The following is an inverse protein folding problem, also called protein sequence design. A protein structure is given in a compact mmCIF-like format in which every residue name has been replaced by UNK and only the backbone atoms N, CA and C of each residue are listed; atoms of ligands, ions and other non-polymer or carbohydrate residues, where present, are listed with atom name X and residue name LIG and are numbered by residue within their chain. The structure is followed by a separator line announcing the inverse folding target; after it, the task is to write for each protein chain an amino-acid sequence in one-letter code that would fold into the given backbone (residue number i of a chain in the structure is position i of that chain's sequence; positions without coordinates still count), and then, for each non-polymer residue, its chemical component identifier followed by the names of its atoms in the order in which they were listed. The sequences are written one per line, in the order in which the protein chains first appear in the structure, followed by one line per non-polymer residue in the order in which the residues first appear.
data_IF_207745236397
#
_entry.id   IF_207745236397
#
_cell.length_a   1.000
_cell.length_b   1.000
_cell.length_c   1.000
_cell.angle_alpha   90.00
_cell.angle_beta   90.00
_cell.angle_gamma   90.00
#
_symmetry.space_group_name_H-M   'P 1'
#
loop_
_entity.id
_entity.type
_entity.pdbx_description
1 polymer ?
#
# COMPACT_ATOMS: atom_id res chain seq x y z
N UNK A 1 16.59 -14.28 -19.79
CA UNK A 1 16.31 -13.74 -18.40
C UNK A 1 16.34 -11.98 -18.84
N UNK A 2 15.04 -11.36 -19.56
CA UNK A 2 14.94 -10.24 -19.46
C UNK A 2 15.15 -9.37 -17.76
N UNK A 3 15.62 -8.40 -17.67
CA UNK A 3 15.70 -7.76 -16.37
C UNK A 3 14.52 -6.65 -16.79
N UNK A 4 13.35 -7.33 -16.07
CA UNK A 4 12.85 -6.27 -15.70
C UNK A 4 12.62 -5.18 -14.89
N UNK A 5 13.04 -3.79 -15.53
CA UNK A 5 13.10 -2.49 -14.76
C UNK A 5 12.11 -2.40 -13.87
N UNK A 6 12.14 -2.38 -12.49
CA UNK A 6 11.72 -2.37 -11.27
C UNK A 6 10.21 -1.28 -11.88
N UNK A 7 9.24 -1.54 -12.25
CA UNK A 7 7.95 -0.52 -12.62
C UNK A 7 8.13 -0.01 -11.17
N UNK A 8 8.29 1.47 -11.22
CA UNK A 8 8.27 2.21 -10.09
C UNK A 8 6.49 2.63 -9.48
N UNK A 9 6.74 2.06 -8.21
CA UNK A 9 5.48 2.08 -7.56
C UNK A 9 4.99 3.63 -7.57
N UNK A 10 3.65 3.65 -8.93
CA UNK A 10 2.84 4.86 -8.48
C UNK A 10 2.58 5.32 -7.43
N UNK A 11 3.58 5.76 -6.34
CA UNK A 11 2.33 5.93 -5.09
C UNK A 11 1.73 6.55 -5.16
N UNK A 12 0.43 7.05 -4.88
CA UNK A 12 -0.67 7.68 -5.23
C UNK A 12 -0.58 9.06 -4.57
N UNK A 13 0.42 8.63 -3.57
CA UNK A 13 0.97 9.78 -2.84
C UNK A 13 1.67 11.33 -3.36
N UNK A 14 1.63 11.32 -4.84
CA UNK A 14 1.82 12.57 -5.19
C UNK A 14 1.04 13.68 -5.58
N UNK A 15 -0.54 13.32 -4.49
CA UNK A 15 -0.94 14.67 -3.92
C UNK A 15 -0.65 15.00 -2.73
N UNK A 16 0.30 14.90 -1.66
CA UNK A 16 0.55 15.73 -0.38
C UNK A 16 0.87 16.45 -0.88
N UNK A 17 1.88 17.17 -2.25
CA UNK A 17 2.08 18.31 -2.39
C UNK A 17 1.68 19.63 -2.99
N UNK A 18 0.43 19.68 -2.88
CA UNK A 18 -0.04 20.91 -3.15
C UNK A 18 -1.71 21.36 -2.21
N UNK A 19 -1.44 20.84 -1.21
CA UNK A 19 -2.21 21.12 -0.11
C UNK A 19 -1.04 22.76 0.47
N UNK A 20 -1.23 24.04 0.08
CA UNK A 20 -0.79 25.34 0.87
C UNK A 20 -1.33 24.91 2.12
N UNK A 21 -1.02 24.51 3.30
CA UNK A 21 -1.47 24.30 4.40
C UNK A 21 -0.89 25.13 5.60
N UNK A 22 -2.07 26.20 5.59
CA UNK A 22 -1.36 27.42 6.57
C UNK A 22 -1.53 26.82 8.43
N UNK A 23 -0.74 26.24 9.26
CA UNK A 23 -0.89 25.93 10.69
C UNK A 23 -1.39 27.41 11.21
N UNK A 24 -2.47 27.45 11.65
CA UNK A 24 -3.06 28.80 12.33
C UNK A 24 -3.05 27.69 13.53
N UNK A 25 -2.09 28.10 14.46
CA UNK A 25 -1.72 27.33 15.54
C UNK A 25 -2.38 27.59 16.69
N UNK A 26 -3.96 27.26 16.97
CA UNK A 26 -4.81 27.94 17.65
C UNK A 26 -4.10 27.50 19.11
N UNK A 27 -3.86 28.56 19.51
CA UNK A 27 -3.00 28.67 20.95
C UNK A 27 -2.51 29.29 21.16
N UNK A 28 -2.99 30.56 22.61
CA UNK A 28 -2.90 31.89 23.15
C UNK A 28 -1.08 32.15 23.64
N UNK A 29 -0.58 33.23 22.40
CA UNK A 29 0.34 34.10 22.73
C UNK A 29 1.96 33.59 22.83
N UNK A 30 2.46 33.81 21.46
CA UNK A 30 4.14 33.73 21.40
C UNK A 30 4.22 32.55 20.39
N UNK A 31 5.02 33.24 19.29
CA UNK A 31 5.83 32.18 18.56
C UNK A 31 6.46 31.63 19.40
N UNK A 32 6.19 30.09 19.59
CA UNK A 32 6.66 28.95 19.94
C UNK A 32 7.08 28.48 17.99
N UNK A 33 8.07 28.33 17.87
CA UNK A 33 8.79 27.86 16.73
C UNK A 33 8.82 26.29 17.17
N UNK A 34 8.19 25.58 15.47
CA UNK A 34 8.02 24.29 15.27
C UNK A 34 8.45 23.33 16.55
N UNK A 35 8.74 22.15 17.00
CA UNK A 35 9.44 21.91 18.17
C UNK A 35 9.14 20.00 17.34
N UNK A 36 10.26 19.39 18.56
CA UNK A 36 10.58 18.08 18.03
C UNK A 36 9.55 16.95 17.97
N UNK A 37 8.47 17.45 19.24
CA UNK A 37 7.95 16.64 19.49
C UNK A 37 6.58 17.58 17.78
N UNK A 38 6.18 18.17 17.65
CA UNK A 38 5.24 18.53 16.33
C UNK A 38 5.76 17.89 15.15
N UNK A 39 6.91 17.30 15.18
CA UNK A 39 7.61 16.67 13.68
C UNK A 39 7.16 14.90 13.87
N UNK A 40 7.27 14.66 15.15
CA UNK A 40 6.68 13.27 15.66
C UNK A 40 5.27 13.13 15.47
N UNK A 41 4.97 14.04 16.08
CA UNK A 41 3.11 14.23 15.70
C UNK A 41 2.71 14.20 14.05
N UNK A 42 3.60 14.99 13.38
CA UNK A 42 3.06 14.83 11.91
C UNK A 42 3.19 13.46 10.82
N UNK A 43 4.59 13.06 11.74
CA UNK A 43 4.97 11.35 11.19
C UNK A 43 3.82 10.33 11.71
N UNK A 44 3.43 10.64 12.80
CA UNK A 44 2.46 9.42 13.69
C UNK A 44 1.03 9.79 12.91
N UNK A 45 0.49 10.81 12.94
CA UNK A 45 -0.80 10.91 12.01
C UNK A 45 -0.76 10.80 10.51
N UNK A 46 0.41 11.07 9.93
CA UNK A 46 0.47 10.41 8.52
C UNK A 46 0.35 9.08 8.53
N UNK A 47 1.08 8.35 9.21
CA UNK A 47 1.31 6.91 9.48
C UNK A 47 -0.40 6.50 9.58
N UNK A 48 -0.82 6.82 10.88
CA UNK A 48 -1.98 6.68 11.37
C UNK A 48 -3.34 6.56 10.43
N UNK A 49 -2.64 7.85 9.46
CA UNK A 49 -4.03 8.29 8.54
C UNK A 49 -3.90 7.29 7.32
N UNK A 50 -2.43 6.74 6.56
CA UNK A 50 -2.42 6.24 5.43
C UNK A 50 -2.36 4.96 5.56
N UNK A 51 -2.25 4.29 6.86
CA UNK A 51 -2.24 2.90 7.10
C UNK A 51 -3.27 2.29 8.08
N UNK A 52 -3.63 2.80 9.08
CA UNK A 52 -4.94 2.36 9.90
C UNK A 52 -6.08 3.18 9.72
N UNK A 53 -6.17 3.99 8.74
CA UNK A 53 -7.82 4.82 8.51
C UNK A 53 -7.93 5.72 9.71
N UNK A 54 -6.96 6.03 10.30
CA UNK A 54 -7.36 6.81 11.52
C UNK A 54 -7.06 8.45 11.37
N UNK A 55 -8.24 8.74 11.00
CA UNK A 55 -8.23 10.19 10.30
C UNK A 55 -8.54 11.39 11.62
N UNK A 56 -9.06 11.15 12.38
CA UNK A 56 -9.28 12.47 13.87
C UNK A 56 -7.95 13.11 14.08
N UNK A 57 -6.66 12.41 14.27
CA UNK A 57 -5.18 12.84 14.15
C UNK A 57 -4.82 13.48 13.00
N UNK A 58 -4.98 13.27 11.70
CA UNK A 58 -4.62 14.20 10.78
C UNK A 58 -5.39 15.24 10.32
N UNK A 59 -7.10 15.16 10.29
CA UNK A 59 -7.71 16.81 10.40
C UNK A 59 -7.23 17.56 11.79
N UNK A 60 -7.34 17.16 12.63
CA UNK A 60 -6.98 18.34 13.79
C UNK A 60 -5.19 18.62 14.04
N UNK A 61 -4.78 17.79 13.33
CA UNK A 61 -2.93 18.34 12.79
C UNK A 61 -3.17 19.52 11.64
N UNK A 62 -3.50 19.07 11.06
CA UNK A 62 -3.81 19.91 9.62
C UNK A 62 -5.02 20.89 9.36
N UNK A 63 -5.06 22.16 9.62
CA UNK A 63 -6.09 23.12 10.08
C UNK A 63 -7.25 23.58 8.68
N UNK A 64 -6.44 22.71 7.45
CA UNK A 64 -7.72 23.40 6.31
C UNK A 64 -8.31 21.68 5.42
N UNK A 65 -7.86 20.45 6.31
CA UNK A 65 -7.64 19.18 5.91
C UNK A 65 -9.45 18.77 6.56
N UNK A 66 -9.96 18.24 5.63
CA UNK A 66 -11.41 17.70 6.29
C UNK A 66 -11.37 16.26 6.10
N UNK A 67 -12.18 15.70 7.06
CA UNK A 67 -12.22 14.07 7.02
C UNK A 67 -12.45 13.55 5.92
N UNK A 68 -13.18 14.04 4.65
CA UNK A 68 -13.35 13.33 3.69
C UNK A 68 -11.57 13.31 2.75
N UNK A 69 -10.77 14.35 3.03
CA UNK A 69 -9.58 14.55 2.39
C UNK A 69 -8.67 13.25 2.52
N UNK A 70 -8.48 12.97 4.07
CA UNK A 70 -8.33 12.37 4.64
C UNK A 70 -8.38 10.94 4.27
N UNK A 71 -9.89 10.69 4.16
CA UNK A 71 -10.25 9.13 3.85
C UNK A 71 -9.84 9.33 2.29
N UNK A 72 -10.31 10.30 1.50
CA UNK A 72 -9.44 9.98 0.02
C UNK A 72 -8.39 9.42 -0.32
N UNK A 73 -7.29 10.03 0.27
CA UNK A 73 -6.24 9.71 0.73
C UNK A 73 -5.95 8.21 1.10
N UNK A 74 -6.21 7.89 2.18
CA UNK A 74 -6.49 6.23 2.55
C UNK A 74 -6.77 5.50 1.54
N UNK A 75 -8.05 5.89 0.91
CA UNK A 75 -8.47 4.94 0.13
C UNK A 75 -7.76 4.54 -1.28
N UNK A 76 -7.09 5.74 -1.34
CA UNK A 76 -6.05 6.06 -2.34
C UNK A 76 -5.22 5.08 -2.52
N UNK A 77 -4.60 5.19 -1.28
CA UNK A 77 -3.10 4.57 -1.12
C UNK A 77 -3.61 2.68 -1.09
N UNK A 78 -4.75 2.53 -0.14
CA UNK A 78 -5.43 0.86 -0.48
C UNK A 78 -5.53 0.67 -2.08
N UNK A 79 -5.97 1.65 -2.80
CA UNK A 79 -6.31 0.95 -4.46
C UNK A 79 -5.24 0.73 -4.85
N UNK A 80 -3.90 1.50 -4.61
CA UNK A 80 -2.71 1.35 -4.98
C UNK A 80 -2.06 0.40 -4.58
N UNK A 81 -1.94 -0.54 -3.41
CA UNK A 81 -1.40 -1.11 -2.98
C UNK A 81 -2.42 -2.93 -3.24
N UNK A 82 -3.72 -2.58 -3.64
CA UNK A 82 -4.33 -3.48 -3.91
C UNK A 82 -4.21 -3.83 -5.91
N UNK A 83 -4.40 -2.70 -6.45
CA UNK A 83 -3.76 -3.10 -7.57
C UNK A 83 -2.32 -3.67 -7.83
N UNK A 84 -1.36 -3.18 -6.85
CA UNK A 84 -0.20 -4.12 -7.19
C UNK A 84 -0.09 -5.26 -6.95
N UNK A 85 -1.13 -5.89 -6.30
CA UNK A 85 -1.22 -7.34 -5.87
C UNK A 85 -1.80 -8.02 -7.09
N UNK A 86 -3.04 -7.22 -7.41
CA UNK A 86 -3.66 -8.20 -8.79
C UNK A 86 -2.82 -7.59 -10.01
N UNK A 87 -1.53 -6.52 -10.19
CA UNK A 87 -0.09 -6.95 -10.88
C UNK A 87 0.11 -8.03 -10.96
N UNK A 88 0.95 -8.75 -9.96
CA UNK A 88 1.71 -9.40 -9.52
C UNK A 88 1.45 -11.12 -9.95
N UNK A 89 0.10 -10.93 -9.66
CA UNK A 89 -0.81 -12.02 -10.25
C UNK A 89 -1.27 -12.18 -11.55
N UNK A 90 -1.23 -10.60 -12.21
CA UNK A 90 -1.95 -10.98 -13.32
C UNK A 90 -1.64 -12.00 -14.81
N UNK A 91 -2.82 -12.19 -15.53
CA UNK A 91 -2.23 -13.51 -16.13
C UNK A 91 -2.81 -12.12 -17.94
N UNK A 92 -1.92 -12.82 -18.75
CA UNK A 92 -1.90 -12.78 -20.17
C UNK A 92 -2.89 -13.19 -21.16
N UNK A 93 -3.56 -12.07 -21.72
CA UNK A 93 -4.74 -12.61 -22.77
C UNK A 93 -3.85 -13.35 -23.75
N UNK A 94 -4.14 -14.59 -23.84
CA UNK A 94 -4.22 -16.07 -24.60
C UNK A 94 -3.95 -15.84 -25.98
N UNK A 95 -4.52 -15.12 -26.39
CA UNK A 95 -4.99 -14.43 -28.30
C UNK A 95 -3.96 -12.92 -28.45
N UNK A 96 -3.46 -12.37 -27.24
CA UNK A 96 -2.73 -11.42 -27.65
C UNK A 96 -1.65 -11.18 -26.10
N UNK A 97 -0.82 -11.89 -25.79
CA UNK A 97 -0.13 -12.15 -24.97
C UNK A 97 1.05 -10.85 -24.41
N UNK A 98 0.45 -9.40 -25.00
CA UNK A 98 1.45 -8.28 -24.60
C UNK A 98 0.13 -8.22 -24.32
N UNK A 99 -1.19 -8.15 -23.98
CA UNK A 99 -1.96 -7.20 -22.75
C UNK A 99 -2.46 -8.71 -21.61
N UNK A 100 -2.70 -7.83 -20.54
CA UNK A 100 -3.24 -8.73 -19.70
C UNK A 100 -4.85 -8.48 -19.21
N UNK A 101 -5.30 -9.80 -18.93
CA UNK A 101 -6.68 -9.94 -18.68
C UNK A 101 -6.90 -8.54 -17.16
N UNK A 102 -7.62 -7.39 -17.16
CA UNK A 102 -8.02 -7.14 -16.37
C UNK A 102 -9.19 -7.77 -15.21
N UNK A 103 -8.71 -7.66 -13.34
CA UNK A 103 -9.76 -8.49 -13.26
C UNK A 103 -11.36 -7.66 -13.16
N UNK A 104 -12.00 -8.06 -12.58
CA UNK A 104 -13.72 -7.09 -12.63
C UNK A 104 -13.40 -6.24 -11.30
N UNK A 105 -14.41 -5.77 -11.55
CA UNK A 105 -14.26 -4.94 -10.79
C UNK A 105 -14.83 -5.36 -9.25
N UNK A 106 -15.68 -6.57 -8.84
CA UNK A 106 -15.52 -7.15 -7.86
C UNK A 106 -14.47 -7.62 -7.44
N UNK A 107 -13.62 -8.29 -7.71
CA UNK A 107 -12.08 -8.93 -7.92
C UNK A 107 -11.10 -7.53 -7.13
N UNK A 108 -11.43 -6.20 -7.94
CA UNK A 108 -10.57 -5.27 -7.66
C UNK A 108 -11.57 -4.73 -6.17
N UNK A 109 -12.90 -4.64 -5.65
CA UNK A 109 -13.28 -4.27 -4.33
C UNK A 109 -12.42 -5.21 -3.23
N UNK A 110 -12.75 -6.74 -3.74
CA UNK A 110 -12.32 -7.70 -2.71
C UNK A 110 -10.83 -7.35 -2.46
N UNK A 111 -9.92 -7.32 -3.58
CA UNK A 111 -8.78 -6.80 -2.91
C UNK A 111 -8.47 -5.44 -1.97
N UNK A 112 -8.89 -4.19 -2.61
CA UNK A 112 -8.76 -3.21 -1.87
C UNK A 112 -9.66 -3.42 0.07
N UNK A 113 -10.85 -4.40 -0.33
CA UNK A 113 -11.16 -4.78 1.19
C UNK A 113 -9.80 -5.19 1.91
N UNK A 114 -9.60 -6.66 1.53
CA UNK A 114 -8.56 -7.32 1.99
C UNK A 114 -6.97 -6.46 1.96
N UNK A 115 -6.57 -5.22 1.47
CA UNK A 115 -5.21 -4.46 2.09
C UNK A 115 -6.30 -3.35 3.11
N UNK A 116 -7.25 -3.20 3.21
CA UNK A 116 -7.66 -2.53 4.88
C UNK A 116 -7.00 -3.27 6.12
N UNK A 117 -7.60 -4.83 6.05
CA UNK A 117 -7.30 -5.69 7.34
C UNK A 117 -6.05 -5.96 7.27
N UNK A 118 -5.57 -5.39 5.85
CA UNK A 118 -3.52 -6.28 6.09
C UNK A 118 -3.18 -4.66 7.03
N UNK A 119 -3.43 -3.26 6.17
CA UNK A 119 -2.87 -2.35 6.80
C UNK A 119 -3.52 -1.75 8.25
N UNK A 120 -4.39 -2.33 8.77
CA UNK A 120 -5.05 -2.12 9.74
C UNK A 120 -4.09 -3.08 10.90
N UNK A 121 -2.92 -3.92 10.98
CA UNK A 121 -1.79 -4.42 11.21
C UNK A 121 -0.77 -3.72 11.30
N UNK A 122 -0.68 -3.27 10.62
CA UNK A 122 0.82 -2.12 10.56
C UNK A 122 1.48 -2.11 12.19
N UNK A 123 2.47 -2.10 11.82
CA UNK A 123 3.35 -1.69 13.34
C UNK A 123 4.94 -1.30 13.06
N UNK A 124 4.55 0.12 14.09
CA UNK A 124 5.50 1.18 13.42
C UNK A 124 5.51 1.92 14.93
N UNK A 125 6.47 2.48 15.26
CA UNK A 125 6.80 3.63 16.58
C UNK A 125 7.45 4.58 16.22
N UNK A 126 7.57 5.77 16.14
CA UNK A 126 8.18 6.45 16.48
C UNK A 126 9.23 6.35 17.76
N UNK A 127 10.75 6.89 17.59
CA UNK A 127 11.34 6.06 18.46
C UNK A 127 11.83 7.56 18.79
N UNK A 128 12.11 8.63 17.99
CA UNK A 128 12.78 9.66 18.30
C UNK A 128 12.95 10.77 17.45
N UNK A 129 12.93 11.91 17.71
CA UNK A 129 13.29 13.31 16.85
C UNK A 129 14.23 14.30 17.29
N UNK A 130 14.95 14.96 16.19
CA UNK A 130 15.90 15.58 16.61
C UNK A 130 16.18 16.96 15.71
N UNK A 131 15.60 18.39 16.11
CA UNK A 131 15.85 19.65 14.98
C UNK A 131 17.57 19.47 14.49
N UNK A 132 17.58 19.81 13.18
CA UNK A 132 18.97 19.98 12.17
C UNK A 132 19.10 21.48 11.96
N UNK A 133 20.67 21.52 11.42
CA UNK A 133 21.21 23.16 11.54
C UNK A 133 20.41 23.69 10.24
N UNK A 134 19.73 23.47 9.85
CA UNK A 134 19.24 23.58 8.10
C UNK A 134 17.64 24.35 8.52
N UNK A 135 17.24 23.70 9.79
CA UNK A 135 15.72 23.94 10.21
C UNK A 135 14.23 22.89 10.08
N UNK A 136 14.57 21.81 9.30
CA UNK A 136 14.55 20.48 9.37
C UNK A 136 14.46 19.69 10.49
N UNK A 137 13.27 18.54 10.82
CA UNK A 137 13.59 17.56 11.63
C UNK A 137 13.67 16.09 11.18
N UNK A 138 14.43 15.34 11.72
CA UNK A 138 14.84 14.14 11.66
C UNK A 138 14.07 13.91 12.19
N UNK A 139 13.36 12.49 12.22
CA UNK A 139 12.78 12.00 12.97
C UNK A 139 13.26 10.42 12.71
N UNK A 140 13.00 9.34 13.65
CA UNK A 140 13.50 7.49 13.77
C UNK A 140 12.25 7.05 14.11
N UNK A 141 11.76 6.54 13.07
CA UNK A 141 10.53 5.32 13.23
C UNK A 141 11.15 3.97 13.46
N UNK A 142 10.29 2.94 13.84
CA UNK A 142 11.17 1.73 13.76
C UNK A 142 9.68 1.11 13.36
N UNK A 143 9.86 0.54 12.00
CA UNK A 143 9.11 -0.60 11.43
C UNK A 143 9.05 -2.00 11.87
N UNK A 144 7.80 -2.71 11.34
CA UNK A 144 8.03 -4.48 11.44
C UNK A 144 7.24 -4.91 10.41
N UNK A 145 8.04 -4.73 9.00
CA UNK A 145 7.35 -5.29 7.75
C UNK A 145 6.52 -6.00 8.07
N UNK A 146 5.32 -6.44 7.57
CA UNK A 146 4.45 -7.86 7.39
C UNK A 146 4.57 -8.72 6.18
N UNK A 147 4.74 -9.40 6.73
CA UNK A 147 5.29 -10.79 5.79
C UNK A 147 4.33 -11.68 5.14
N UNK A 148 2.69 -11.00 4.86
CA UNK A 148 1.91 -11.09 3.90
C UNK A 148 1.91 -11.81 2.48
N UNK A 149 2.83 -11.11 2.19
CA UNK A 149 3.49 -11.77 0.55
C UNK A 149 4.37 -12.93 0.62
N UNK A 150 5.28 -13.06 1.63
CA UNK A 150 5.92 -14.63 2.26
C UNK A 150 4.74 -15.76 2.35
N UNK A 151 3.72 -15.01 3.36
CA UNK A 151 2.74 -15.87 2.98
C UNK A 151 1.57 -16.30 2.06
N UNK A 152 1.80 -15.42 1.41
CA UNK A 152 0.72 -15.80 0.67
C UNK A 152 1.36 -16.55 -0.68
N UNK A 153 3.12 -16.72 -1.15
CA UNK A 153 3.91 -17.46 -2.12
C UNK A 153 4.07 -18.61 -1.27
N UNK A 154 4.26 -18.21 -0.18
CA UNK A 154 4.90 -20.52 0.93
C UNK A 154 3.27 -21.36 0.63
N UNK A 155 2.39 -20.28 0.23
CA UNK A 155 1.26 -21.19 0.45
C UNK A 155 0.33 -21.61 -1.21
N UNK A 156 1.11 -20.47 -2.02
CA UNK A 156 0.54 -20.81 -2.98
C UNK A 156 0.08 -22.13 -3.98
N UNK A 157 1.25 -23.41 -3.57
CA UNK A 157 1.05 -24.48 -4.40
C UNK A 157 -0.01 -24.86 -4.15
N UNK A 158 -0.01 -25.30 -2.49
CA UNK A 158 -0.90 -26.01 -1.83
C UNK A 158 -2.21 -25.76 -2.12
N UNK A 159 -2.52 -24.60 -2.06
CA UNK A 159 -3.68 -23.65 -2.17
C UNK A 159 -4.57 -23.78 -3.60
N UNK A 160 -4.00 -23.79 -4.87
CA UNK A 160 -4.33 -23.97 -6.27
C UNK A 160 -4.30 -25.31 -6.27
N UNK A 161 -3.69 -26.31 -5.57
CA UNK A 161 -4.02 -27.44 -6.22
C UNK A 161 -5.39 -27.96 -6.16
N UNK A 162 -6.53 -27.67 -6.09
CA UNK A 162 -7.83 -27.68 -6.37
C UNK A 162 -8.07 -27.29 -7.63
N UNK A 163 -7.68 -25.89 -7.63
CA UNK A 163 -7.86 -24.78 -9.28
C UNK A 163 -7.15 -25.84 -10.22
N UNK A 164 -5.96 -26.33 -10.18
CA UNK A 164 -5.10 -26.74 -10.98
C UNK A 164 -5.91 -28.26 -11.17
N UNK A 165 -6.26 -29.26 -10.26
CA UNK A 165 -7.10 -30.51 -10.48
C UNK A 165 -8.22 -29.82 -11.45
N UNK A 166 -9.16 -29.26 -10.86
CA UNK A 166 -10.59 -28.56 -11.75
C UNK A 166 -10.35 -28.82 -13.02
N UNK A 167 -9.15 -28.21 -13.67
CA UNK A 167 -8.32 -27.25 -15.00
C UNK A 167 -7.99 -27.98 -15.70
N UNK A 168 -6.87 -29.32 -14.89
CA UNK A 168 -6.56 -30.11 -15.63
C UNK A 168 -7.48 -31.16 -16.52
N UNK A 169 -8.37 -31.13 -16.12
CA UNK A 169 -9.88 -31.80 -16.43
C UNK A 169 -10.70 -31.42 -17.60
N UNK A 170 -9.96 -30.09 -18.08
CA UNK A 170 -10.75 -29.65 -19.38
C UNK A 170 -10.40 -29.81 -21.01
N UNK A 171 -10.84 -30.34 -21.54
CA UNK A 171 -10.15 -30.88 -22.76
C UNK A 171 -9.90 -29.81 -23.98
N UNK A 172 -9.01 -29.17 -22.89
CA UNK A 172 -8.56 -27.46 -24.41
C UNK A 172 -8.51 -28.33 -25.73
N UNK A 173 -7.56 -29.75 -26.19
CA UNK A 173 -7.28 -29.29 -27.49
C UNK A 173 -8.40 -29.96 -28.33
N UNK A 174 -9.14 -30.47 -27.85
CA UNK A 174 -10.68 -30.52 -28.95
C UNK A 174 -11.26 -28.99 -28.84
N UNK A 175 -11.23 -27.64 -28.38
CA UNK A 175 -11.49 -26.62 -28.29
C UNK A 175 -11.11 -25.91 -29.87
N UNK A 176 -11.87 -24.79 -30.43
CA UNK A 176 -11.43 -23.95 -31.45
C UNK A 176 -10.58 -23.03 -30.77
N UNK A 177 -9.45 -21.91 -31.19
CA UNK A 177 -9.27 -21.08 -30.89
C UNK A 177 -9.76 -20.23 -30.47
N UNK A 178 -11.38 -19.85 -30.81
CA UNK A 178 -12.09 -18.68 -30.46
C UNK A 178 -12.70 -19.16 -29.22
N UNK A 179 -13.39 -20.55 -29.16
CA UNK A 179 -13.70 -21.65 -28.05
C UNK A 179 -12.40 -21.27 -26.77
N UNK A 180 -11.43 -21.76 -27.44
CA UNK A 180 -10.09 -21.46 -26.00
C UNK A 180 -10.00 -20.04 -25.60
N UNK A 181 -9.79 -18.88 -26.52
CA UNK A 181 -9.55 -17.74 -25.94
C UNK A 181 -11.01 -17.08 -25.23
N UNK A 182 -12.18 -17.51 -25.30
CA UNK A 182 -13.43 -17.53 -24.86
C UNK A 182 -13.64 -17.97 -23.46
N UNK A 183 -12.67 -19.32 -23.05
CA UNK A 183 -12.66 -19.88 -22.13
C UNK A 183 -12.01 -19.41 -21.21
N UNK A 184 -11.04 -19.03 -22.13
CA UNK A 184 -9.65 -18.52 -21.25
C UNK A 184 -9.88 -17.15 -20.49
N UNK A 185 -10.58 -16.46 -20.92
CA UNK A 185 -11.22 -15.29 -20.59
C UNK A 185 -12.10 -14.89 -19.70
N UNK A 186 -13.29 -16.08 -19.87
CA UNK A 186 -14.44 -15.95 -18.95
C UNK A 186 -14.33 -16.69 -18.33
N UNK A 187 -13.97 -18.02 -18.16
CA UNK A 187 -13.51 -19.14 -17.33
C UNK A 187 -12.22 -19.24 -16.12
N UNK A 188 -11.47 -19.54 -16.99
CA UNK A 188 -10.10 -20.08 -16.52
C UNK A 188 -9.18 -18.42 -15.57
N UNK A 189 -9.54 -17.38 -16.30
CA UNK A 189 -8.59 -16.12 -15.54
C UNK A 189 -9.29 -15.35 -14.46
N UNK A 190 -11.30 -15.57 -14.67
CA UNK A 190 -11.62 -14.92 -13.48
C UNK A 190 -11.48 -15.77 -12.21
N UNK A 191 -11.44 -17.16 -12.41
CA UNK A 191 -11.39 -17.83 -11.26
C UNK A 191 -9.91 -17.92 -10.75
N UNK A 192 -9.31 -17.99 -11.16
CA UNK A 192 -7.67 -17.83 -11.33
C UNK A 192 -7.24 -16.74 -10.31
N UNK A 193 -8.35 -15.15 -10.61
CA UNK A 193 -8.03 -14.24 -9.47
C UNK A 193 -8.71 -14.61 -8.45
N UNK A 194 -10.01 -14.95 -8.38
CA UNK A 194 -11.05 -15.65 -7.63
C UNK A 194 -9.87 -16.12 -5.98
N UNK A 195 -9.35 -17.23 -6.70
CA UNK A 195 -8.69 -17.99 -6.11
C UNK A 195 -7.22 -17.78 -5.76
N UNK A 196 -6.74 -16.87 -6.12
CA UNK A 196 -5.25 -15.69 -5.63
C UNK A 196 -5.65 -15.04 -4.24
N UNK A 197 -7.40 -14.33 -4.54
CA UNK A 197 -7.97 -13.34 -3.76
C UNK A 197 -7.87 -14.24 -2.43
N UNK A 198 -8.89 -15.23 -2.84
CA UNK A 198 -9.12 -16.16 -1.59
C UNK A 198 -8.00 -16.77 -0.52
N UNK A 199 -6.79 -16.88 -1.29
CA UNK A 199 -5.16 -17.37 -0.68
C UNK A 199 -4.95 -16.63 -0.08
N UNK A 200 -4.85 -14.92 -0.40
CA UNK A 200 -4.73 -13.96 0.14
C UNK A 200 -5.74 -13.26 1.28
N UNK A 201 -6.91 -13.71 1.07
CA UNK A 201 -7.97 -13.93 2.94
C UNK A 201 -7.16 -14.24 3.62
N UNK A 202 -7.29 -15.93 3.09
CA UNK A 202 -6.91 -16.91 4.39
C UNK A 202 -5.69 -16.47 5.02
N UNK A 203 -4.63 -16.41 4.45
CA UNK A 203 -3.34 -15.80 4.93
C UNK A 203 -3.49 -14.14 5.78
N UNK A 204 -4.50 -13.51 5.87
CA UNK A 204 -5.11 -12.72 6.81
C UNK A 204 -5.06 -12.55 7.68
N UNK A 205 -5.72 -13.54 8.60
CA UNK A 205 -4.94 -14.15 10.65
C UNK A 205 -3.80 -14.41 10.34
N UNK A 206 -3.13 -14.98 9.85
CA UNK A 206 -1.91 -15.53 10.12
C UNK A 206 -0.22 -14.36 10.04
N UNK A 207 -1.05 -13.13 9.28
CA UNK A 207 -0.06 -12.28 9.46
C UNK A 207 0.66 -11.75 10.38
N UNK A 208 2.27 -12.24 10.49
CA UNK A 208 3.29 -11.86 11.21
C UNK A 208 4.61 -10.83 11.00
N UNK A 209 5.64 -10.77 11.09
CA UNK A 209 6.22 -9.73 10.67
C UNK A 209 8.19 -9.97 10.81
N UNK A 210 8.57 -9.98 9.61
CA UNK A 210 9.85 -9.69 9.36
C UNK A 210 10.78 -9.16 10.88
N UNK A 211 11.74 -9.11 10.63
CA UNK A 211 12.92 -8.36 11.28
C UNK A 211 12.79 -6.77 11.53
N UNK A 212 12.53 -6.25 12.82
CA UNK A 212 12.37 -4.63 12.51
C UNK A 212 13.57 -3.88 12.03
N UNK A 213 12.79 -2.83 11.34
CA UNK A 213 13.57 -2.24 10.28
C UNK A 213 13.46 -0.37 11.28
N UNK A 214 15.20 0.17 10.76
CA UNK A 214 14.68 1.35 11.36
C UNK A 214 14.76 2.27 10.28
N UNK A 215 14.40 3.64 9.93
CA UNK A 215 14.64 4.64 8.88
C UNK A 215 14.74 5.93 9.74
N UNK A 216 15.02 6.46 8.93
CA UNK A 216 15.07 8.11 9.34
C UNK A 216 14.46 9.25 8.48
N UNK A 217 13.24 9.86 8.66
CA UNK A 217 12.70 10.04 7.76
C UNK A 217 12.91 11.95 8.30
N UNK A 218 12.78 12.63 6.69
CA UNK A 218 13.19 14.08 7.00
C UNK A 218 11.33 14.77 7.25
N UNK A 219 11.22 15.25 8.39
CA UNK A 219 9.96 16.64 8.34
C UNK A 219 10.52 17.66 7.97
N UNK A 220 10.07 18.49 7.06
CA UNK A 220 10.24 19.63 6.63
C UNK A 220 9.64 20.96 6.56
N UNK A 221 9.18 22.01 6.96
CA UNK A 221 8.42 23.23 6.81
C UNK A 221 8.21 23.79 5.96
N UNK A 222 7.33 24.00 5.43
CA UNK A 222 7.01 25.18 4.02
C UNK A 222 7.09 26.01 4.05
N UNK A 223 6.87 27.01 3.41
CA UNK A 223 6.67 28.51 3.60
C UNK A 223 6.03 29.18 4.32
N UNK A 224 4.82 28.47 4.48
CA UNK A 224 3.53 28.83 5.11
C UNK A 224 3.33 28.21 6.49
N UNK A 225 4.46 27.43 6.81
CA UNK A 225 4.42 27.45 8.07
C UNK A 225 4.45 25.56 8.45
N UNK A 226 3.53 25.16 7.52
CA UNK A 226 3.36 23.34 7.36
C UNK A 226 4.01 22.51 8.01
N UNK A 227 3.96 21.63 8.47
CA UNK A 227 4.92 20.21 8.46
C UNK A 227 4.47 19.18 7.52
N UNK A 228 5.32 19.00 6.87
CA UNK A 228 5.69 17.45 6.03
C UNK A 228 6.54 16.45 5.71
N UNK A 229 6.54 15.28 5.52
CA UNK A 229 7.66 14.50 5.25
C UNK A 229 8.00 14.27 3.42
N UNK A 230 8.93 14.53 3.23
CA UNK A 230 9.76 14.39 1.85
C UNK A 230 8.85 13.11 0.59
N UNK A 231 8.58 13.24 -0.50
CA UNK A 231 8.52 12.14 -1.29
C UNK A 231 9.20 10.81 -1.17
N UNK A 232 10.54 11.32 -1.35
CA UNK A 232 11.17 10.02 -1.26
C UNK A 232 11.81 9.78 0.10
N UNK A 233 11.48 10.15 1.07
CA UNK A 233 11.34 9.36 2.83
C UNK A 233 10.33 8.92 2.84
N UNK A 234 8.81 9.64 2.21
CA UNK A 234 7.85 8.49 2.30
C UNK A 234 8.20 7.26 1.39
N UNK A 235 8.19 7.62 0.30
CA UNK A 235 8.43 6.12 -0.44
C UNK A 235 9.30 4.96 0.17
N UNK A 236 10.22 5.62 0.51
CA UNK A 236 11.19 4.82 1.64
C UNK A 236 10.92 3.90 2.65
N UNK A 237 10.15 4.64 3.74
CA UNK A 237 8.30 4.11 4.86
C UNK A 237 8.21 3.33 3.86
N UNK A 238 7.56 3.48 2.95
CA UNK A 238 6.44 2.66 2.57
C UNK A 238 6.97 1.38 1.85
N UNK A 239 7.81 1.78 1.29
CA UNK A 239 8.54 0.19 0.92
C UNK A 239 8.97 -0.62 2.52
N UNK A 240 8.82 -0.60 3.41
CA UNK A 240 8.91 -1.40 4.94
C UNK A 240 7.82 -1.44 5.72
N UNK A 241 6.66 -1.32 5.31
CA UNK A 241 5.25 -1.64 5.91
C UNK A 241 4.99 -2.90 5.82
N UNK A 242 5.35 -3.42 4.27
CA UNK A 242 5.05 -4.67 3.85
C UNK A 242 6.43 -5.51 3.12
N UNK A 243 6.69 -6.34 3.61
CA UNK A 243 8.15 -7.58 3.29
C UNK A 243 7.69 -8.19 1.71
N UNK A 244 8.26 -7.39 0.96
CA UNK A 244 8.01 -7.65 -0.56
C UNK A 244 9.54 -8.78 -1.19
N UNK A 245 10.47 -8.91 0.32
CA UNK A 245 11.79 -9.99 -0.54
C UNK A 245 11.58 -11.29 -0.29
N UNK A 246 9.78 -12.06 -0.43
CA UNK A 246 9.77 -13.27 -0.64
C UNK A 246 8.38 -13.52 -1.88
N UNK A 247 8.06 -12.06 -2.51
CA UNK A 247 7.53 -12.23 -3.19
C UNK A 247 8.13 -12.51 -4.73
#
# INVERSE_FOLDING_TARGET
MKKTTPLKRCSALALCALLTLSLTACGSGGSKGLSTKDAQECVQVELDTTYKGQFAGFVNFYSNVTTQDAKDQYNDNIAGEAAYFLYLISMPDAEDQSQTIEPSAMQTHKAESLYKDIYAKSDYTIVSSSRQNDGTFAVKVNIKPMDILTLVSENWEDFFTDFDDKFSKVDTESMTDEEFFNWWRNVYVPEYYDTALDLLESQVPNIGYADEKSIVIQVQQSEEGALFISEDDWTNLDALIIDYSGS
#
